data_IF_760226404855
#
_entry.id   IF_760226404855
#
_cell.length_a   1.000
_cell.length_b   1.000
_cell.length_c   1.000
_cell.angle_alpha   90.00
_cell.angle_beta   90.00
_cell.angle_gamma   90.00
#
_symmetry.space_group_name_H-M   'P 1'
#
loop_
_entity.id
_entity.type
_entity.pdbx_description
1 polymer ?
#
# COMPACT_ATOMS: atom_id res chain seq x y z
N UNK A 1 -17.38 1.75 2.75
CA UNK A 1 -17.47 0.70 1.40
C UNK A 1 -18.19 -0.42 2.21
N UNK A 2 -18.01 -1.13 2.80
CA UNK A 2 -18.87 -2.67 3.55
C UNK A 2 -20.16 -2.47 3.27
N UNK A 3 -20.99 -1.60 4.24
CA UNK A 3 -22.20 -1.21 4.33
C UNK A 3 -22.79 -0.46 3.31
N UNK A 4 -22.82 0.68 3.01
CA UNK A 4 -22.97 1.76 2.29
C UNK A 4 -21.74 2.78 1.27
N UNK A 5 -21.20 1.82 0.01
CA UNK A 5 -20.97 1.96 -0.78
C UNK A 5 -21.50 3.15 -1.59
N UNK A 6 -23.04 3.20 -1.70
CA UNK A 6 -23.30 4.05 -2.79
C UNK A 6 -23.16 5.61 -2.23
N UNK A 7 -24.15 5.43 -1.06
CA UNK A 7 -23.65 7.13 -0.28
C UNK A 7 -22.67 7.47 -0.10
N UNK A 8 -21.55 6.39 0.35
CA UNK A 8 -20.34 6.79 0.18
C UNK A 8 -19.45 7.75 -1.27
N UNK A 9 -20.12 7.02 -2.19
CA UNK A 9 -20.14 7.54 -3.96
C UNK A 9 -20.58 8.92 -3.97
N UNK A 10 -21.55 8.77 -3.11
CA UNK A 10 -22.29 10.39 -3.28
C UNK A 10 -21.58 11.29 -2.58
N UNK A 11 -21.84 10.84 -1.95
CA UNK A 11 -20.53 12.04 -0.75
C UNK A 11 -19.30 12.54 -1.47
N UNK A 12 -18.73 11.57 -2.05
CA UNK A 12 -17.35 11.59 -2.54
C UNK A 12 -17.70 13.02 -3.96
N UNK A 13 -18.43 11.88 -5.03
CA UNK A 13 -18.74 12.56 -5.85
C UNK A 13 -19.16 14.16 -5.41
N UNK A 14 -20.04 14.26 -4.36
CA UNK A 14 -19.94 15.94 -4.36
C UNK A 14 -18.95 16.71 -3.22
N UNK A 15 -18.01 16.12 -2.86
CA UNK A 15 -17.00 16.84 -1.93
C UNK A 15 -15.60 17.22 -2.70
N UNK A 16 -15.72 18.89 -2.43
CA UNK A 16 -15.03 19.93 -3.52
C UNK A 16 -13.28 19.47 -3.09
N UNK A 17 -12.75 19.54 -4.03
CA UNK A 17 -11.16 19.39 -4.08
C UNK A 17 -10.95 20.78 -3.34
N UNK A 18 -10.58 20.83 -1.77
CA UNK A 18 -10.61 21.99 -1.19
C UNK A 18 -9.78 21.87 0.20
N UNK A 19 -8.83 22.89 0.49
CA UNK A 19 -7.82 22.73 1.59
C UNK A 19 -9.13 22.70 2.89
N UNK A 20 -10.56 23.43 2.91
CA UNK A 20 -11.14 23.70 3.80
C UNK A 20 -11.61 22.23 3.95
N UNK A 21 -11.52 21.25 2.95
CA UNK A 21 -12.18 20.12 2.85
C UNK A 21 -11.14 18.59 3.57
N UNK A 22 -9.76 19.98 3.49
CA UNK A 22 -8.84 18.54 3.91
C UNK A 22 -8.32 18.94 5.33
N UNK A 23 -8.77 20.28 5.93
CA UNK A 23 -8.39 20.42 7.01
C UNK A 23 -9.61 19.56 7.99
N UNK A 24 -10.95 19.78 7.53
CA UNK A 24 -11.91 19.44 8.33
C UNK A 24 -11.47 17.32 8.63
N UNK A 25 -10.72 16.92 7.46
CA UNK A 25 -10.58 15.36 7.33
C UNK A 25 -9.72 14.67 8.43
N UNK A 26 -9.24 15.86 9.22
CA UNK A 26 -8.51 15.12 10.65
C UNK A 26 -9.21 15.27 11.54
N UNK A 27 -10.07 15.94 11.19
CA UNK A 27 -11.57 15.62 12.77
C UNK A 27 -11.92 14.81 12.44
N UNK A 28 -12.42 13.68 13.95
CA UNK A 28 -12.84 12.69 13.87
C UNK A 28 -14.26 12.97 13.64
N UNK A 29 -15.13 12.37 13.23
CA UNK A 29 -16.84 12.15 13.07
C UNK A 29 -17.32 10.69 14.08
N UNK A 30 -18.60 11.15 14.66
CA UNK A 30 -19.16 10.15 15.13
C UNK A 30 -20.17 9.73 14.34
N UNK A 31 -20.44 9.80 13.06
CA UNK A 31 -20.72 9.36 11.43
C UNK A 31 -20.13 8.73 11.02
N UNK A 32 -20.09 7.05 10.92
CA UNK A 32 -19.22 6.41 10.40
C UNK A 32 -18.76 6.63 9.10
N UNK A 33 -20.03 6.97 8.22
CA UNK A 33 -20.35 7.66 6.83
C UNK A 33 -18.92 8.66 6.51
N UNK A 34 -19.56 10.18 7.14
CA UNK A 34 -18.61 10.99 7.34
C UNK A 34 -17.45 10.90 7.33
N UNK A 35 -16.56 9.87 8.39
CA UNK A 35 -15.53 9.39 8.95
C UNK A 35 -15.15 8.54 7.70
N UNK A 36 -15.41 8.03 6.87
CA UNK A 36 -15.07 7.12 5.74
C UNK A 36 -15.23 8.29 4.31
N UNK A 37 -15.68 9.45 4.19
CA UNK A 37 -15.62 9.90 3.64
C UNK A 37 -14.55 11.23 3.66
N UNK A 38 -14.08 11.49 4.98
CA UNK A 38 -12.61 12.07 5.70
C UNK A 38 -11.70 11.58 5.40
N UNK A 39 -11.80 10.35 5.66
CA UNK A 39 -10.69 9.53 5.61
C UNK A 39 -10.11 9.48 3.95
N UNK A 40 -11.17 9.60 3.02
CA UNK A 40 -10.71 9.17 1.88
C UNK A 40 -10.34 10.47 0.95
N UNK A 41 -10.79 11.87 1.89
CA UNK A 41 -10.23 12.83 1.46
C UNK A 41 -8.75 13.40 2.18
N UNK A 42 -8.42 12.79 3.19
CA UNK A 42 -7.28 13.25 3.75
C UNK A 42 -6.12 12.01 2.91
N UNK A 43 -6.58 11.11 2.60
CA UNK A 43 -5.37 9.97 2.02
C UNK A 43 -5.36 10.85 0.55
N UNK A 44 -6.34 11.32 -0.51
CA UNK A 44 -6.19 11.24 -1.37
C UNK A 44 -5.57 13.04 -1.44
N UNK A 45 -5.52 13.84 -0.58
CA UNK A 45 -5.39 15.09 -0.69
C UNK A 45 -3.70 15.48 0.10
N UNK A 46 -3.15 14.77 1.05
CA UNK A 46 -2.39 14.68 1.69
C UNK A 46 -1.36 14.57 0.68
N UNK A 47 -0.41 15.61 0.71
CA UNK A 47 1.63 15.37 -0.15
C UNK A 47 2.28 13.84 0.91
N UNK A 48 1.87 13.12 -0.75
CA UNK A 48 2.46 11.62 -0.12
C UNK A 48 1.74 10.81 0.43
N UNK A 49 0.51 11.30 0.98
CA UNK A 49 -0.41 9.94 1.32
C UNK A 49 -0.46 9.60 1.93
N UNK A 50 0.22 10.47 3.57
CA UNK A 50 0.81 10.24 4.50
C UNK A 50 -0.95 10.70 5.64
N UNK A 51 -1.24 9.56 6.35
CA UNK A 51 -2.43 9.71 7.23
C UNK A 51 -2.35 10.45 8.71
N UNK A 52 -0.60 9.77 9.53
CA UNK A 52 -0.43 9.76 10.89
C UNK A 52 0.29 11.12 11.08
N UNK A 53 0.40 12.12 10.04
CA UNK A 53 1.04 13.04 10.06
C UNK A 53 0.73 14.31 9.73
N UNK A 54 0.18 15.36 9.96
CA UNK A 54 -0.40 16.81 9.09
C UNK A 54 0.77 17.25 8.48
N UNK A 55 0.58 16.69 7.28
CA UNK A 55 1.46 16.96 6.25
C UNK A 55 0.61 17.71 5.17
N UNK A 56 1.14 19.14 4.52
CA UNK A 56 0.60 19.53 3.84
C UNK A 56 -0.69 19.24 2.67
N UNK A 57 -1.46 19.96 2.35
CA UNK A 57 -2.45 19.61 1.34
C UNK A 57 -2.18 19.91 -0.10
N UNK A 58 -1.67 18.80 -0.60
CA UNK A 58 -1.53 18.39 -2.27
C UNK A 58 -1.91 19.93 -3.36
N UNK A 59 -1.09 20.96 -3.41
CA UNK A 59 -1.33 21.74 -4.46
C UNK A 59 -0.97 22.00 -5.55
N UNK A 60 -0.49 20.47 -5.82
CA UNK A 60 0.72 21.08 -6.92
C UNK A 60 -0.32 21.18 -8.35
N UNK A 61 0.13 22.15 -9.43
CA UNK A 61 -0.08 21.97 -10.54
C UNK A 61 0.46 21.67 -11.37
N UNK A 62 0.63 20.37 -12.39
CA UNK A 62 1.16 20.01 -13.32
C UNK A 62 1.29 21.07 -14.78
N UNK A 63 2.38 20.29 -15.40
CA UNK A 63 2.43 21.09 -16.68
C UNK A 63 1.60 21.10 -17.72
N UNK A 64 0.28 20.20 -17.37
CA UNK A 64 -0.87 19.88 -17.72
C UNK A 64 -2.26 20.76 -17.17
N UNK A 65 -2.31 21.28 -16.25
CA UNK A 65 -3.69 21.76 -15.37
C UNK A 65 -3.49 21.08 -13.84
N UNK A 66 -4.47 21.16 -13.24
CA UNK A 66 -4.54 21.31 -11.96
C UNK A 66 -5.04 19.29 -11.98
N UNK A 67 -4.17 18.63 -11.97
CA UNK A 67 -3.91 17.32 -11.58
C UNK A 67 -4.89 16.50 -10.65
N UNK A 68 -4.38 16.50 -9.62
CA UNK A 68 -4.85 16.11 -8.26
C UNK A 68 -6.61 16.45 -8.60
N UNK A 69 -7.20 17.70 -8.82
CA UNK A 69 -8.63 18.03 -8.93
C UNK A 69 -9.00 17.06 -9.94
N UNK A 70 -8.37 17.11 -11.08
CA UNK A 70 -9.00 16.16 -11.88
C UNK A 70 -9.19 14.44 -11.81
N UNK A 71 -8.33 14.13 -11.11
CA UNK A 71 -7.96 12.87 -10.75
C UNK A 71 -9.37 12.90 -9.59
N UNK A 72 -9.39 13.63 -9.03
CA UNK A 72 -10.41 14.19 -7.53
C UNK A 72 -11.75 13.15 -8.06
N UNK A 73 -12.00 13.66 -9.55
CA UNK A 73 -13.51 13.72 -10.28
C UNK A 73 -13.77 12.41 -10.41
N UNK A 74 -12.72 11.67 -10.75
CA UNK A 74 -12.72 10.14 -10.62
C UNK A 74 -13.27 9.58 -9.57
N UNK A 75 -13.18 9.43 -8.48
CA UNK A 75 -12.87 8.94 -6.78
C UNK A 75 -13.58 8.49 -6.77
N UNK A 76 -14.85 8.79 -6.89
CA UNK A 76 -15.90 7.83 -6.92
C UNK A 76 -16.44 7.08 -7.48
N UNK A 77 -16.15 6.26 -8.51
CA UNK A 77 -15.93 5.45 -9.52
C UNK A 77 -15.09 4.55 -9.19
N UNK A 78 -13.69 5.13 -8.36
CA UNK A 78 -12.50 4.15 -8.12
C UNK A 78 -13.65 3.24 -6.71
N UNK A 79 -14.49 4.16 -5.99
CA UNK A 79 -15.06 3.64 -5.03
C UNK A 79 -15.65 2.32 -5.11
N UNK A 80 -16.59 3.06 -5.99
CA UNK A 80 -17.95 1.65 -6.49
C UNK A 80 -17.35 0.26 -6.96
N UNK A 81 -16.06 0.76 -7.96
CA UNK A 81 -15.47 -0.27 -8.22
C UNK A 81 -14.53 -1.57 -7.23
N UNK A 82 -14.39 -0.39 -6.85
CA UNK A 82 -13.35 -1.09 -5.19
C UNK A 82 -14.21 -2.03 -4.40
N UNK A 83 -15.83 -1.63 -4.26
CA UNK A 83 -16.72 -1.97 -3.59
C UNK A 83 -16.94 -3.29 -3.70
N UNK A 84 -17.40 -3.33 -5.25
CA UNK A 84 -17.51 -4.72 -5.87
C UNK A 84 -16.52 -5.73 -6.29
N UNK A 85 -15.06 -5.36 -6.01
CA UNK A 85 -14.09 -5.98 -5.83
C UNK A 85 -13.94 -6.71 -4.63
N UNK A 86 -14.19 -6.13 -3.78
CA UNK A 86 -14.15 -6.23 -2.03
C UNK A 86 -15.23 -7.16 -1.77
N UNK A 87 -16.62 -7.47 -2.57
CA UNK A 87 -17.65 -8.44 -1.95
C UNK A 87 -16.78 -9.91 -2.73
N UNK A 88 -15.82 -10.10 -3.42
CA UNK A 88 -15.24 -11.62 -3.64
C UNK A 88 -13.84 -11.50 -2.67
N UNK A 89 -13.70 -10.59 -1.23
CA UNK A 89 -12.85 -11.09 -0.26
C UNK A 89 -13.22 -11.18 1.09
N UNK A 90 -12.82 -12.21 1.18
CA UNK A 90 -13.07 -12.25 2.85
C UNK A 90 -11.53 -11.05 3.33
N UNK A 91 -12.12 -10.66 4.58
CA UNK A 91 -11.53 -9.00 4.68
C UNK A 91 -11.42 -9.85 6.63
N UNK A 92 -9.92 -9.76 7.00
CA UNK A 92 -9.70 -9.99 8.38
C UNK A 92 -8.89 -9.21 9.51
N UNK A 93 -9.15 -8.76 10.28
CA UNK A 93 -8.23 -7.60 11.39
C UNK A 93 -8.03 -8.62 12.13
N UNK A 94 -6.69 -9.40 12.26
CA UNK A 94 -6.30 -10.37 12.87
C UNK A 94 -4.52 -10.38 12.75
N UNK A 95 -4.18 -10.89 13.96
CA UNK A 95 -2.38 -11.42 13.62
C UNK A 95 -2.32 -12.06 12.71
N UNK A 96 -1.35 -11.12 11.53
CA UNK A 96 -1.19 -12.04 10.14
C UNK A 96 -0.03 -12.96 10.59
N UNK A 97 0.44 -13.46 11.62
CA UNK A 97 1.55 -14.83 11.76
C UNK A 97 0.15 -16.29 12.04
N UNK A 98 -0.62 -15.47 12.99
CA UNK A 98 -2.10 -16.72 13.03
C UNK A 98 -2.72 -16.91 11.83
N UNK A 99 -3.05 -15.79 11.38
CA UNK A 99 -3.71 -15.85 9.90
C UNK A 99 -2.77 -16.80 8.91
N UNK A 100 -1.70 -16.30 9.07
CA UNK A 100 -0.68 -16.94 7.81
C UNK A 100 -0.68 -19.10 8.10
N UNK A 101 -0.45 -19.42 9.79
CA UNK A 101 -0.44 -20.62 10.34
C UNK A 101 -2.16 -21.02 9.37
N UNK A 102 -2.97 -20.41 10.21
CA UNK A 102 -4.45 -20.74 9.91
C UNK A 102 -4.72 -21.60 8.61
N UNK A 103 -4.20 -20.49 6.92
CA UNK A 103 -4.08 -21.30 6.12
C UNK A 103 -2.75 -22.01 5.40
N UNK A 104 -2.34 -22.31 6.16
CA UNK A 104 -1.34 -23.30 5.62
C UNK A 104 -1.35 -24.94 5.00
N UNK A 105 -1.50 -24.01 3.58
CA UNK A 105 -1.50 -25.27 2.66
C UNK A 105 -1.15 -25.33 1.04
N UNK A 106 -1.05 -26.37 0.66
CA UNK A 106 -0.05 -26.09 -0.99
C UNK A 106 -1.09 -25.10 -1.66
N UNK A 107 -1.90 -25.06 -1.88
CA UNK A 107 -3.11 -24.26 -2.97
C UNK A 107 -3.06 -22.63 -2.40
N UNK A 108 -2.31 -22.64 -1.41
CA UNK A 108 -2.49 -21.11 -0.51
C UNK A 108 -1.06 -20.15 -1.38
N UNK A 109 -1.54 -19.31 -1.57
CA UNK A 109 -0.55 -18.33 -2.14
C UNK A 109 -0.79 -17.18 -1.19
N UNK A 110 0.61 -17.07 -0.37
CA UNK A 110 0.77 -16.10 0.52
C UNK A 110 1.39 -14.52 -0.14
N UNK A 111 0.76 -13.42 -0.51
CA UNK A 111 1.69 -12.48 -0.92
C UNK A 111 1.93 -11.37 0.69
N UNK A 112 2.62 -11.12 1.27
CA UNK A 112 3.11 -10.79 2.57
C UNK A 112 3.74 -9.22 2.03
N UNK A 113 2.71 -7.73 2.56
CA UNK A 113 3.70 -6.82 2.42
C UNK A 113 3.47 -6.24 3.76
N UNK A 114 4.60 -6.46 4.66
CA UNK A 114 4.57 -5.80 6.00
C UNK A 114 5.17 -4.41 5.51
N UNK A 115 5.20 -3.49 6.99
CA UNK A 115 5.92 -2.69 7.23
C UNK A 115 7.49 -3.00 7.11
N UNK A 116 8.03 -2.50 6.23
CA UNK A 116 9.12 -2.57 5.69
C UNK A 116 10.37 -2.24 7.26
N UNK A 117 10.88 -3.19 7.22
CA UNK A 117 12.69 -3.06 7.94
C UNK A 117 12.93 -1.71 8.15
N UNK A 118 12.67 -0.53 9.60
CA UNK A 118 13.54 0.61 9.34
C UNK A 118 14.98 0.79 9.18
N UNK A 119 15.34 1.28 8.23
CA UNK A 119 16.63 1.28 8.12
C UNK A 119 17.37 2.43 8.80
N UNK A 120 16.76 3.53 9.51
CA UNK A 120 17.31 4.46 10.22
C UNK A 120 16.06 5.03 11.82
N UNK A 121 16.37 5.03 12.42
CA UNK A 121 15.26 5.67 13.83
C UNK A 121 14.24 6.54 12.91
N UNK A 122 14.57 7.57 11.88
CA UNK A 122 13.89 9.00 11.35
C UNK A 122 13.06 8.14 10.29
N UNK A 123 13.03 6.75 10.08
CA UNK A 123 12.04 6.22 9.01
C UNK A 123 10.93 5.79 9.64
N UNK A 124 9.97 6.16 10.72
CA UNK A 124 8.95 5.35 11.10
C UNK A 124 7.60 6.20 10.45
N UNK A 125 7.34 5.38 9.33
CA UNK A 125 6.34 5.80 7.94
C UNK A 125 4.58 5.45 8.84
N UNK A 126 4.54 4.35 9.61
CA UNK A 126 3.31 3.88 10.12
C UNK A 126 3.14 3.98 11.88
N UNK A 127 1.66 3.61 11.69
CA UNK A 127 1.43 4.25 12.92
C UNK A 127 1.58 2.50 14.29
N UNK A 128 1.51 2.20 13.58
CA UNK A 128 2.27 0.66 14.27
C UNK A 128 3.84 0.12 13.33
N UNK A 129 5.00 -0.06 14.02
CA UNK A 129 6.09 -0.05 13.35
C UNK A 129 6.13 -1.72 13.92
N UNK A 130 6.67 -2.48 12.97
CA UNK A 130 6.73 -4.00 12.78
C UNK A 130 8.27 -4.10 13.36
N UNK A 131 8.54 -4.71 14.22
CA UNK A 131 9.67 -4.98 15.23
C UNK A 131 10.63 -5.69 14.19
N UNK A 132 12.13 -5.87 14.52
CA UNK A 132 12.75 -6.57 13.79
C UNK A 132 12.39 -8.05 14.66
N UNK A 133 12.09 -8.68 15.69
CA UNK A 133 11.76 -9.30 16.31
C UNK A 133 10.70 -10.21 16.31
N UNK A 134 9.50 -9.54 15.44
CA UNK A 134 8.28 -9.34 14.67
C UNK A 134 8.81 -9.62 13.32
N UNK A 135 9.75 -9.36 12.69
CA UNK A 135 9.95 -9.52 10.75
C UNK A 135 10.84 -11.03 11.37
N UNK A 136 11.56 -11.30 12.32
CA UNK A 136 12.09 -12.80 12.77
C UNK A 136 11.15 -13.75 12.61
N UNK A 137 9.84 -13.44 13.43
CA UNK A 137 9.03 -14.41 13.83
C UNK A 137 7.82 -14.48 12.54
N UNK A 138 7.66 -13.97 11.60
CA UNK A 138 7.01 -13.35 9.96
C UNK A 138 7.76 -14.62 9.72
N UNK A 139 8.74 -14.12 9.03
CA UNK A 139 10.28 -15.37 7.92
C UNK A 139 10.29 -16.38 8.67
N UNK A 140 10.31 -16.90 10.11
CA UNK A 140 10.31 -18.01 10.32
C UNK A 140 8.92 -18.79 10.38
N UNK A 141 7.65 -18.35 10.08
CA UNK A 141 6.74 -18.42 9.44
C UNK A 141 6.32 -19.06 8.04
N UNK A 142 6.81 -17.48 7.36
CA UNK A 142 6.91 -18.03 5.94
C UNK A 142 8.11 -18.86 5.64
N UNK A 143 8.80 -19.54 5.81
CA UNK A 143 9.79 -20.15 5.48
C UNK A 143 8.96 -21.83 5.66
N UNK A 144 8.30 -22.00 6.56
CA UNK A 144 7.29 -23.53 7.09
C UNK A 144 6.10 -23.51 6.50
N UNK A 145 5.77 -22.43 5.46
CA UNK A 145 4.72 -22.69 4.78
C UNK A 145 4.66 -23.57 3.47
N UNK A 146 3.76 -24.29 3.55
CA UNK A 146 3.64 -25.88 2.59
C UNK A 146 3.34 -25.37 1.13
N UNK A 147 2.56 -23.86 0.80
CA UNK A 147 1.95 -23.16 -0.21
C UNK A 147 3.46 -22.38 -0.40
N UNK A 148 2.60 -21.39 -1.81
CA UNK A 148 3.67 -20.67 -2.27
C UNK A 148 3.76 -19.07 -1.51
N UNK A 149 4.51 -18.58 -1.57
CA UNK A 149 4.80 -17.51 -0.55
C UNK A 149 5.49 -16.19 -1.20
N UNK A 150 5.52 -14.83 -1.10
CA UNK A 150 5.60 -13.89 -1.87
C UNK A 150 5.87 -12.64 -1.09
N UNK A 151 7.00 -12.05 -0.50
CA UNK A 151 7.43 -11.47 0.49
C UNK A 151 7.67 -9.98 -0.37
N UNK A 152 7.09 -8.90 0.20
CA UNK A 152 7.70 -7.76 -0.30
C UNK A 152 8.64 -7.00 0.18
N UNK A 153 9.35 -5.81 0.20
CA UNK A 153 9.84 -5.24 1.08
C UNK A 153 11.65 -4.43 0.38
N UNK A 154 11.83 -3.98 1.20
CA UNK A 154 13.31 -2.91 0.80
C UNK A 154 14.84 -4.18 1.44
N UNK A 155 15.93 -4.44 0.99
CA UNK A 155 16.90 -5.16 1.01
C UNK A 155 17.52 -4.69 2.47
N UNK A 156 17.33 -5.96 3.53
CA UNK A 156 18.09 -5.89 4.62
C UNK A 156 19.01 -6.81 5.11
N UNK A 157 20.25 -6.49 5.87
CA UNK A 157 20.68 -7.32 6.54
C UNK A 157 20.02 -9.01 6.96
N UNK A 158 18.68 -8.74 7.28
CA UNK A 158 18.13 -10.00 8.08
C UNK A 158 17.38 -10.61 7.24
N UNK A 159 16.94 -10.14 6.14
CA UNK A 159 16.08 -10.32 4.80
C UNK A 159 17.30 -11.02 3.88
N UNK A 160 18.42 -10.76 3.73
CA UNK A 160 19.77 -11.41 2.96
C UNK A 160 20.20 -12.49 3.39
N UNK A 161 20.02 -12.49 4.88
CA UNK A 161 20.51 -14.02 5.28
C UNK A 161 19.28 -14.50 5.80
N UNK A 162 18.17 -14.72 5.94
CA UNK A 162 17.07 -15.14 6.31
C UNK A 162 16.46 -16.14 5.09
N UNK A 163 16.53 -15.65 3.57
CA UNK A 163 16.17 -15.47 2.80
C UNK A 163 17.19 -15.85 1.45
N UNK A 164 18.24 -16.19 1.58
CA UNK A 164 19.65 -15.97 0.95
C UNK A 164 19.67 -17.30 -0.43
N UNK A 165 18.64 -18.17 -0.11
CA UNK A 165 17.90 -19.34 -1.02
C UNK A 165 16.68 -18.79 -1.68
N UNK A 166 16.13 -17.87 -1.87
CA UNK A 166 14.53 -17.59 -2.06
C UNK A 166 15.21 -16.68 -3.35
N UNK A 167 14.44 -17.36 -4.63
CA UNK A 167 14.36 -16.57 -5.75
C UNK A 167 14.02 -14.72 -5.86
N UNK A 168 14.81 -13.92 -6.19
CA UNK A 168 14.19 -12.39 -6.28
C UNK A 168 14.08 -11.75 -7.45
N UNK A 169 13.16 -11.03 -7.32
CA UNK A 169 12.09 -10.65 -8.07
C UNK A 169 12.40 -9.26 -7.62
N UNK A 170 13.49 -8.04 -8.85
CA UNK A 170 13.62 -6.68 -8.16
C UNK A 170 13.20 -5.72 -9.44
N UNK A 171 12.08 -4.77 -8.99
CA UNK A 171 11.72 -3.55 -9.56
C UNK A 171 12.15 -2.40 -9.51
N UNK A 172 12.16 -1.93 -10.02
CA UNK A 172 12.92 0.06 -10.52
C UNK A 172 12.24 0.49 -9.85
N UNK A 173 11.65 0.89 -8.44
CA UNK A 173 10.33 1.95 -8.24
C UNK A 173 10.99 3.46 -8.79
N UNK A 174 10.90 4.06 -9.07
CA UNK A 174 11.07 5.05 -8.95
C UNK A 174 10.01 6.26 -7.85
N UNK A 175 11.24 6.02 -6.20
CA UNK A 175 10.35 6.96 -5.06
C UNK A 175 10.86 8.45 -5.51
N UNK A 176 9.90 9.21 -5.98
CA UNK A 176 10.35 10.92 -5.63
C UNK A 176 9.65 12.02 -6.33
N UNK A 177 8.80 12.44 -5.03
CA UNK A 177 8.14 13.57 -5.59
C UNK A 177 8.65 14.77 -5.14
N UNK A 178 9.78 14.69 -4.31
CA UNK A 178 9.91 16.01 -3.35
C UNK A 178 11.11 15.82 -2.91
N UNK A 179 12.66 15.59 -3.34
CA UNK A 179 13.92 16.78 -2.72
C UNK A 179 15.28 16.35 -3.68
N UNK A 180 15.78 16.95 -3.75
CA UNK A 180 17.21 16.76 -4.70
C UNK A 180 18.01 15.70 -4.20
N UNK A 181 18.03 14.84 -3.39
CA UNK A 181 18.32 13.51 -3.56
C UNK A 181 17.36 12.12 -3.72
N UNK A 182 17.38 12.11 -4.77
CA UNK A 182 16.41 10.45 -5.42
C UNK A 182 17.65 9.80 -4.96
N UNK A 183 17.17 8.93 -3.76
CA UNK A 183 17.53 8.14 -3.97
C UNK A 183 16.62 6.57 -4.24
N UNK A 184 17.24 6.21 -5.06
CA UNK A 184 16.78 4.93 -6.09
C UNK A 184 16.70 3.99 -5.15
N UNK A 185 15.36 3.94 -4.33
CA UNK A 185 14.93 2.86 -3.42
C UNK A 185 14.63 1.63 -4.39
N UNK A 186 15.49 0.33 -4.16
CA UNK A 186 15.10 -0.98 -5.28
C UNK A 186 13.84 -1.74 -4.22
N UNK A 187 12.84 -2.32 -4.69
CA UNK A 187 11.83 -2.75 -4.37
C UNK A 187 12.05 -4.14 -4.54
N UNK A 188 12.26 -5.40 -3.53
CA UNK A 188 12.75 -6.81 -3.92
C UNK A 188 11.12 -7.10 -3.43
N UNK A 189 11.14 -8.48 -4.47
CA UNK A 189 9.99 -9.54 -3.95
C UNK A 189 10.53 -10.65 -4.18
N UNK A 190 10.55 -11.45 -2.52
CA UNK A 190 11.48 -12.44 -2.34
C UNK A 190 10.40 -13.78 -2.54
N UNK A 191 10.42 -15.29 -3.12
CA UNK A 191 9.84 -16.05 -3.41
C UNK A 191 9.96 -17.53 -2.85
N UNK A 192 9.27 -18.14 -2.63
CA UNK A 192 10.03 -19.37 -1.95
C UNK A 192 9.56 -20.78 -3.57
N UNK A 193 9.14 -20.10 -4.66
CA UNK A 193 9.19 -20.89 -5.49
C UNK A 193 9.78 -20.34 -6.81
N UNK A 194 10.19 -20.75 -8.17
CA UNK A 194 10.73 -19.72 -9.27
C UNK A 194 9.39 -19.29 -9.46
N UNK A 195 9.70 -17.52 -9.73
CA UNK A 195 8.48 -16.70 -10.25
C UNK A 195 8.29 -17.34 -11.77
N UNK A 196 6.94 -17.61 -12.45
CA UNK A 196 7.16 -17.18 -13.97
C UNK A 196 8.09 -16.25 -14.57
N UNK A 197 8.73 -16.97 -15.57
CA UNK A 197 9.47 -15.82 -16.63
C UNK A 197 8.20 -14.55 -17.32
N UNK A 198 8.14 -13.69 -17.18
CA UNK A 198 7.35 -12.54 -18.06
C UNK A 198 8.01 -12.43 -19.04
N UNK A 199 7.92 -13.13 -19.79
CA UNK A 199 8.23 -12.71 -21.35
C UNK A 199 7.91 -11.87 -21.74
N UNK A 200 8.91 -10.71 -21.92
CA UNK A 200 8.60 -9.43 -22.31
C UNK A 200 8.26 -9.61 -23.90
N UNK A 201 6.96 -9.47 -23.92
CA UNK A 201 6.00 -9.70 -25.71
C UNK A 201 6.72 -8.17 -26.21
N UNK A 202 7.03 -7.18 -25.32
CA UNK A 202 7.55 -5.70 -25.97
C UNK A 202 8.82 -5.76 -25.67
N UNK A 203 9.82 -6.02 -26.36
CA UNK A 203 11.21 -4.97 -26.90
C UNK A 203 10.66 -3.91 -27.06
N UNK A 204 10.57 -2.74 -26.66
CA UNK A 204 11.22 -1.63 -27.82
C UNK A 204 12.13 -1.61 -28.20
N UNK A 205 12.49 -1.90 -29.59
CA UNK A 205 13.00 -1.94 -30.31
C UNK A 205 13.60 -0.57 -30.32
N UNK A 206 14.73 -0.16 -29.61
CA UNK A 206 15.65 1.44 -29.50
C UNK A 206 16.25 1.27 -30.80
N UNK A 207 15.35 2.23 -31.89
CA UNK A 207 16.28 2.64 -33.06
C UNK A 207 16.85 3.80 -32.78
#
# INVERSE_FOLDING_TARGET
MRDNPEELQYLIMHTLYSREEYMLSHEISSDSLEDARRMTVRLWFAVGGKTNANVGFRKNVSWNGPYNAYEWNDMYNRIGIAAARLKDAQIENVDAIKLIEQHNDKDTLIYCDPPYVATSLASSHYQHDFSLEQHKELLKVLKNHDGKVMLSGYESELYKQELSDWPVLKTMTKVGITSEKKSDRQEIIWCNFEPPMQLNLFKEEQA
#
